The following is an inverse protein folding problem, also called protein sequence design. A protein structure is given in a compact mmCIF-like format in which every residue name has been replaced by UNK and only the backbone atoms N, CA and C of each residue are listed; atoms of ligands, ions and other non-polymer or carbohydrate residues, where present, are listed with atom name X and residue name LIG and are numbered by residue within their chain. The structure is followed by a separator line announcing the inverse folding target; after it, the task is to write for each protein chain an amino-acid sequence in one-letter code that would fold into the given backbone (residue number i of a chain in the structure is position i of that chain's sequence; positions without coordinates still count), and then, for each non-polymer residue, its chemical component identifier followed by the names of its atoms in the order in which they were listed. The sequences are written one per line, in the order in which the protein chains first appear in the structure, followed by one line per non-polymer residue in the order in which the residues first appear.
data_IF_534398739718
#
_entry.id   IF_534398739718
#
_cell.length_a   1.000
_cell.length_b   1.000
_cell.length_c   1.000
_cell.angle_alpha   90.00
_cell.angle_beta   90.00
_cell.angle_gamma   90.00
#
_symmetry.space_group_name_H-M   'P 1'
#
loop_
_entity.id
_entity.type
_entity.pdbx_description
1 polymer ?
#
# COMPACT_ATOMS: atom_id res chain seq x y z
N UNK A 1 -15.02 -28.50 24.73
CA UNK A 1 -14.26 -28.21 23.28
C UNK A 1 -14.22 -27.10 22.82
N UNK A 2 -12.95 -26.43 22.88
CA UNK A 2 -12.72 -25.28 22.36
C UNK A 2 -12.78 -25.19 21.06
N UNK A 3 -14.20 -24.30 20.06
CA UNK A 3 -14.28 -23.81 18.81
C UNK A 3 -13.42 -23.51 18.75
N UNK A 4 -12.64 -23.86 17.33
CA UNK A 4 -11.89 -23.37 16.72
C UNK A 4 -12.59 -22.24 15.58
N UNK A 5 -12.63 -21.02 16.07
CA UNK A 5 -13.26 -19.98 15.20
C UNK A 5 -12.13 -19.73 13.71
N UNK A 6 -12.77 -20.72 12.83
CA UNK A 6 -11.97 -20.75 11.46
C UNK A 6 -11.46 -19.17 11.10
N UNK A 7 -10.73 -19.31 10.51
CA UNK A 7 -9.84 -17.56 9.67
C UNK A 7 -10.65 -16.97 8.55
N UNK A 8 -12.15 -16.62 9.69
CA UNK A 8 -12.97 -15.44 8.49
C UNK A 8 -12.63 -14.21 8.57
N UNK A 9 -11.34 -13.65 8.82
CA UNK A 9 -10.68 -12.50 8.32
C UNK A 9 -10.68 -12.56 7.22
N UNK A 10 -9.86 -13.10 6.35
CA UNK A 10 -9.30 -13.27 5.12
C UNK A 10 -10.66 -13.38 3.37
N UNK A 11 -10.59 -13.08 3.10
CA UNK A 11 -11.21 -12.99 1.67
C UNK A 11 -10.64 -12.64 0.59
N UNK A 12 -10.68 -13.34 -0.46
CA UNK A 12 -9.94 -12.85 -1.94
C UNK A 12 -10.83 -11.83 -2.58
N UNK A 13 -9.96 -11.28 -2.96
CA UNK A 13 -10.72 -10.27 -3.96
C UNK A 13 -11.68 -10.80 -5.30
N UNK A 14 -12.64 -10.50 -5.81
CA UNK A 14 -13.14 -10.67 -6.98
C UNK A 14 -12.93 -9.93 -8.12
N UNK A 15 -12.83 -10.71 -9.50
CA UNK A 15 -12.29 -9.68 -10.48
C UNK A 15 -12.48 -8.19 -10.46
N UNK A 16 -13.66 -7.78 -10.11
CA UNK A 16 -14.20 -6.36 -10.45
C UNK A 16 -13.16 -5.55 -9.21
N UNK A 17 -13.05 -6.28 -7.95
CA UNK A 17 -11.97 -5.34 -6.76
C UNK A 17 -10.75 -5.68 -7.42
N UNK A 18 -10.53 -6.80 -7.71
CA UNK A 18 -8.94 -6.38 -8.35
C UNK A 18 -8.83 -6.00 -9.61
N UNK A 19 -9.65 -5.72 -10.44
CA UNK A 19 -9.98 -4.09 -11.53
C UNK A 19 -9.45 -2.78 -10.81
N UNK A 20 -10.54 -2.56 -9.90
CA UNK A 20 -9.66 -1.22 -9.11
C UNK A 20 -9.04 -1.38 -8.58
N UNK A 21 -8.50 -2.54 -7.51
CA UNK A 21 -7.30 -2.27 -7.16
C UNK A 21 -5.87 -2.03 -8.15
N UNK A 22 -6.25 -2.12 -9.59
CA UNK A 22 -4.82 -2.30 -10.48
C UNK A 22 -4.75 -0.78 -10.80
N UNK A 23 -6.19 -0.18 -10.66
CA UNK A 23 -6.50 1.16 -11.50
C UNK A 23 -6.01 2.35 -10.39
N UNK A 24 -6.27 1.92 -9.17
CA UNK A 24 -5.70 2.50 -8.12
C UNK A 24 -4.41 2.87 -7.87
N UNK A 25 -3.78 1.43 -7.92
CA UNK A 25 -1.93 1.13 -8.46
C UNK A 25 -1.58 1.87 -9.66
N UNK A 26 -2.34 1.76 -10.80
CA UNK A 26 -1.60 2.23 -11.76
C UNK A 26 -1.96 3.65 -12.43
N UNK A 27 -3.06 4.35 -12.10
CA UNK A 27 -3.13 5.92 -12.15
C UNK A 27 -1.80 6.83 -11.83
N UNK A 28 -1.23 7.92 -12.60
CA UNK A 28 -0.41 8.61 -12.28
C UNK A 28 -1.08 9.49 -10.85
N UNK A 29 0.00 9.66 -10.08
CA UNK A 29 -0.96 10.47 -8.67
C UNK A 29 0.44 11.46 -8.83
N UNK A 30 0.17 13.17 -8.66
CA UNK A 30 1.39 14.18 -8.29
C UNK A 30 2.11 14.16 -6.73
N UNK A 31 2.94 14.34 -7.42
CA UNK A 31 3.77 14.79 -5.68
C UNK A 31 4.38 16.40 -5.76
N UNK A 32 4.08 17.33 -5.44
CA UNK A 32 3.92 18.49 -5.27
C UNK A 32 5.71 18.59 -4.95
N UNK A 33 6.32 19.06 -5.82
CA UNK A 33 8.01 19.19 -5.11
C UNK A 33 7.64 20.87 -4.20
N UNK A 34 8.03 21.07 -3.54
CA UNK A 34 8.41 22.29 -2.12
C UNK A 34 9.56 23.14 -2.74
N UNK A 35 8.56 24.34 -3.15
CA UNK A 35 9.56 25.42 -3.60
C UNK A 35 9.57 25.40 -4.80
N UNK A 36 11.10 25.35 -5.75
CA UNK A 36 11.40 25.17 -7.19
C UNK A 36 11.46 24.01 -7.60
N UNK A 37 11.05 22.73 -6.65
CA UNK A 37 11.31 21.52 -7.06
C UNK A 37 10.11 21.28 -8.21
N UNK A 38 10.42 20.43 -9.16
CA UNK A 38 9.32 20.29 -10.01
C UNK A 38 8.20 19.37 -9.45
N UNK A 39 6.91 18.84 -9.98
CA UNK A 39 5.72 18.31 -9.77
C UNK A 39 6.17 16.73 -10.32
N UNK A 40 6.36 15.69 -9.19
CA UNK A 40 6.29 14.00 -10.20
C UNK A 40 5.17 13.82 -9.96
N UNK A 41 5.49 13.05 -11.47
CA UNK A 41 4.27 12.50 -11.62
C UNK A 41 4.36 10.66 -11.82
N UNK A 42 3.86 9.95 -10.74
CA UNK A 42 4.47 8.64 -10.53
C UNK A 42 3.37 8.08 -9.96
N UNK A 43 3.30 6.35 -10.68
CA UNK A 43 2.85 5.54 -10.32
C UNK A 43 2.95 4.86 -9.44
N UNK A 44 1.48 5.11 -7.90
CA UNK A 44 2.05 4.19 -6.45
C UNK A 44 2.69 2.54 -6.89
N UNK A 45 2.18 2.11 -8.03
CA UNK A 45 3.16 0.66 -7.49
C UNK A 45 4.47 0.89 -7.96
N UNK A 46 4.67 2.21 -8.54
CA UNK A 46 6.76 2.41 -9.11
C UNK A 46 6.86 2.92 -7.59
N UNK A 47 6.21 3.40 -6.76
CA UNK A 47 6.74 4.04 -6.02
C UNK A 47 7.07 2.51 -4.66
N UNK A 48 5.78 1.88 -4.59
CA UNK A 48 5.85 0.96 -3.90
C UNK A 48 7.33 -0.26 -4.04
N UNK A 49 7.50 -0.41 -5.45
CA UNK A 49 8.14 -1.35 -6.07
C UNK A 49 10.02 -0.68 -5.19
N UNK A 50 10.38 0.48 -5.58
CA UNK A 50 11.18 1.14 -5.57
C UNK A 50 11.52 1.18 -4.02
N UNK A 51 10.71 1.62 -2.92
CA UNK A 51 10.82 1.45 -1.89
C UNK A 51 11.23 0.05 -1.02
N UNK A 52 10.34 -0.92 -1.22
CA UNK A 52 10.62 -2.42 -1.29
C UNK A 52 11.95 -3.11 -1.76
N UNK A 53 11.95 -3.17 -2.85
CA UNK A 53 13.49 -3.22 -3.50
C UNK A 53 14.69 -2.04 -2.76
N UNK A 54 14.57 -1.14 -2.32
CA UNK A 54 15.83 -0.36 -1.67
C UNK A 54 15.67 -0.72 -0.43
N UNK A 55 14.92 -1.24 0.75
CA UNK A 55 14.80 -1.67 1.87
C UNK A 55 15.45 -2.88 1.36
N UNK A 56 15.00 -3.98 0.83
CA UNK A 56 15.51 -5.31 1.20
C UNK A 56 17.52 -5.38 0.62
N UNK A 57 17.59 -3.97 -0.53
CA UNK A 57 19.16 -3.90 -0.92
C UNK A 57 19.87 -3.28 0.26
N UNK A 58 18.90 -3.18 2.00
CA UNK A 58 19.81 -2.56 2.73
C UNK A 58 19.79 -3.58 4.13
N UNK A 59 19.01 -4.57 3.42
CA UNK A 59 19.30 -5.86 4.64
C UNK A 59 17.89 -5.90 5.28
N UNK A 60 16.80 -5.03 5.01
CA UNK A 60 15.70 -4.74 5.54
C UNK A 60 14.62 -5.91 4.99
N UNK A 61 14.30 -7.11 5.87
CA UNK A 61 13.45 -7.65 5.17
C UNK A 61 11.95 -7.29 5.35
N UNK A 62 11.51 -7.37 3.87
CA UNK A 62 9.72 -6.68 3.90
C UNK A 62 9.14 -7.87 3.64
N UNK A 63 8.50 -7.96 5.00
CA UNK A 63 7.51 -9.48 4.61
C UNK A 63 6.04 -9.49 3.99
N UNK A 64 5.37 -8.49 3.96
CA UNK A 64 4.17 -8.02 3.22
C UNK A 64 4.61 -6.28 2.57
N UNK A 65 3.32 -6.25 1.91
CA UNK A 65 3.02 -5.07 1.81
C UNK A 65 1.60 -4.71 1.70
N UNK A 66 1.33 -3.81 2.34
CA UNK A 66 -0.69 -3.64 2.34
C UNK A 66 -0.98 -2.68 2.24
N UNK A 67 -1.96 -2.40 1.25
CA UNK A 67 -3.28 -1.47 1.40
C UNK A 67 -3.93 -1.01 2.07
N UNK A 68 -4.45 0.58 3.02
CA UNK A 68 -4.96 0.60 3.66
C UNK A 68 -5.74 1.68 3.66
N UNK A 69 -6.58 2.00 4.76
CA UNK A 69 -7.27 3.10 5.04
C UNK A 69 -8.43 3.14 3.78
N UNK A 70 -8.89 4.21 3.68
CA UNK A 70 -10.19 4.81 2.89
C UNK A 70 -9.97 4.17 1.27
N UNK A 71 -9.14 3.79 0.94
CA UNK A 71 -8.54 3.79 -0.46
C UNK A 71 -8.64 2.02 -0.69
N UNK A 72 -8.29 1.31 0.35
CA UNK A 72 -8.99 -0.29 0.75
C UNK A 72 -10.15 -0.71 0.67
N UNK A 73 -10.99 0.38 1.46
CA UNK A 73 -12.25 0.21 1.46
C UNK A 73 -13.07 0.61 0.21
N UNK A 74 -12.53 1.84 -0.55
CA UNK A 74 -13.08 1.55 -1.80
C UNK A 74 -12.67 0.58 -3.00
N UNK A 75 -11.97 -0.13 -2.99
CA UNK A 75 -11.10 -0.92 -3.75
C UNK A 75 -12.38 -2.17 -3.45
N UNK A 76 -13.18 -2.08 -2.31
CA UNK A 76 -14.36 -3.14 -2.08
C UNK A 76 -15.27 -3.20 -2.31
N UNK A 77 -15.79 -1.68 -2.61
CA UNK A 77 -16.77 -1.70 -2.82
C UNK A 77 -16.63 -0.09 -3.41
N UNK A 78 -17.63 -0.57 -4.69
CA UNK A 78 -17.34 1.06 -5.05
C UNK A 78 -19.00 1.76 -4.96
N UNK A 79 -18.42 3.34 -5.03
CA UNK A 79 -19.08 4.17 -4.74
C UNK A 79 -20.03 3.72 -2.52
N UNK A 80 -19.40 3.63 -2.08
CA UNK A 80 -19.63 3.53 -0.39
C UNK A 80 -19.91 5.10 0.14
N UNK A 81 -19.63 6.36 -0.80
CA UNK A 81 -19.58 7.64 -0.51
C UNK A 81 -18.25 8.32 -0.01
N UNK A 82 -16.94 7.22 0.18
CA UNK A 82 -15.88 7.77 0.57
C UNK A 82 -15.22 8.21 -0.42
N UNK A 83 -14.18 8.94 -0.84
CA UNK A 83 -13.64 9.81 -1.39
C UNK A 83 -12.67 9.59 -1.32
N UNK A 84 -11.88 8.36 -1.91
CA UNK A 84 -9.95 7.92 -1.54
C UNK A 84 -9.78 9.15 -1.96
N UNK A 85 -9.24 9.87 -0.65
CA UNK A 85 -7.85 10.85 -1.17
C UNK A 85 -6.08 10.48 -0.73
N UNK A 86 -6.12 9.56 0.47
CA UNK A 86 -5.02 9.58 0.70
C UNK A 86 -4.95 7.77 0.53
N UNK A 87 -3.39 7.59 0.19
CA UNK A 87 -2.93 6.60 -0.03
C UNK A 87 -2.36 5.72 1.13
N UNK A 88 -2.50 5.17 2.03
CA UNK A 88 -1.76 4.53 2.88
C UNK A 88 -1.50 3.32 2.39
N UNK A 89 -0.03 3.15 2.50
CA UNK A 89 0.33 1.99 2.17
C UNK A 89 1.54 1.94 3.40
N UNK A 90 1.30 0.47 3.49
CA UNK A 90 2.02 -0.28 5.03
C UNK A 90 2.84 -1.55 4.52
N UNK A 91 4.62 -1.59 5.00
CA UNK A 91 5.79 -2.07 4.28
C UNK A 91 5.44 -3.20 5.86
N UNK A 92 5.14 -4.11 5.98
CA UNK A 92 5.61 -5.03 6.96
C UNK A 92 6.76 -5.42 7.11
N UNK A 93 7.44 -4.57 7.26
CA UNK A 93 9.29 -4.87 7.69
C UNK A 93 9.49 -5.57 9.27
N UNK A 94 10.60 -5.96 9.45
CA UNK A 94 11.57 -6.26 10.28
C UNK A 94 12.19 -5.43 11.09
N UNK A 95 12.03 -4.72 12.37
CA UNK A 95 13.12 -3.87 12.58
C UNK A 95 13.63 -3.79 14.30
N UNK A 96 15.00 -4.62 14.14
CA UNK A 96 14.96 -5.61 15.51
C UNK A 96 15.58 -4.15 16.01
N UNK A 97 16.24 -3.22 15.68
CA UNK A 97 16.79 -1.89 15.89
C UNK A 97 16.56 -0.35 15.40
N UNK A 98 16.97 0.60 16.55
CA UNK A 98 16.63 2.04 16.59
C UNK A 98 17.11 2.60 15.03
N UNK A 99 18.43 1.99 14.38
CA UNK A 99 19.56 2.64 13.18
C UNK A 99 18.83 2.08 12.59
N UNK A 100 18.11 1.22 12.09
CA UNK A 100 16.96 0.73 10.85
C UNK A 100 16.20 1.69 10.53
N UNK A 101 15.64 2.72 11.34
CA UNK A 101 14.95 3.55 10.83
C UNK A 101 15.39 4.46 10.55
N UNK A 102 16.89 4.63 10.51
CA UNK A 102 17.35 5.88 9.99
C UNK A 102 17.86 5.33 8.11
N UNK A 103 17.35 4.00 7.57
CA UNK A 103 18.01 3.65 6.74
C UNK A 103 17.07 4.07 5.07
#
# INVERSE_FOLDING_TARGET
MSETKSNQRFHSLNAEQVEILHQVLSEAVPIHGRGNFPTLELRPRDIIIAVRTRLQQQGIAVRDVRLNGSTASHVLVRDNGTSYKDLDIIFGVELPSQEEFQV
#
